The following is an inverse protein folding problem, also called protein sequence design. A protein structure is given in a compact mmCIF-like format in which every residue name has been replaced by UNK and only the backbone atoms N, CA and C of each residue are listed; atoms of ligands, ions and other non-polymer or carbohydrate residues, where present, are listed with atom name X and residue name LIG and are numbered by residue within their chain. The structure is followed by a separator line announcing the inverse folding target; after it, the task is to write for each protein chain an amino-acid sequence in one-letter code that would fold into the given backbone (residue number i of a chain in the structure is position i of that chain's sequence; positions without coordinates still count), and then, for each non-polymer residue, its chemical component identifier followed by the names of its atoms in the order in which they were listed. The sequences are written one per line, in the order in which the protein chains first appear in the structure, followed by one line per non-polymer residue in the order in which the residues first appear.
data_IF_354983369847
#
_entry.id   IF_354983369847
#
_cell.length_a   1.000
_cell.length_b   1.000
_cell.length_c   1.000
_cell.angle_alpha   90.00
_cell.angle_beta   90.00
_cell.angle_gamma   90.00
#
_symmetry.space_group_name_H-M   'P 1'
#
loop_
_entity.id
_entity.type
_entity.pdbx_description
1 polymer ?
#
# COMPACT_ATOMS: atom_id res chain seq x y z
N UNK A 1 33.56 -6.82 -69.05
CA UNK A 1 32.04 -6.03 -68.37
C UNK A 1 31.41 -6.28 -67.89
N UNK A 2 30.91 -7.70 -67.70
CA UNK A 2 29.84 -8.67 -66.70
C UNK A 2 30.32 -8.22 -65.27
N UNK A 3 31.82 -8.37 -65.17
CA UNK A 3 32.27 -8.47 -63.61
C UNK A 3 31.78 -6.70 -62.94
N UNK A 4 31.91 -6.03 -63.35
CA UNK A 4 31.73 -4.57 -63.13
C UNK A 4 30.29 -3.92 -62.84
N UNK A 5 29.57 -4.16 -63.31
CA UNK A 5 28.29 -4.27 -63.67
C UNK A 5 27.52 -4.99 -62.59
N UNK A 6 28.09 -6.49 -62.18
CA UNK A 6 27.52 -7.01 -61.05
C UNK A 6 27.76 -6.57 -60.13
N UNK A 7 29.03 -6.24 -59.84
CA UNK A 7 29.51 -5.47 -58.13
C UNK A 7 28.77 -3.95 -58.35
N UNK A 8 28.19 -2.91 -59.27
CA UNK A 8 27.81 -2.02 -59.26
C UNK A 8 26.19 -2.32 -58.59
N UNK A 9 25.85 -3.37 -59.13
CA UNK A 9 24.54 -3.50 -59.31
C UNK A 9 24.20 -4.43 -57.15
N UNK A 10 25.33 -5.23 -56.72
CA UNK A 10 25.32 -5.29 -55.57
C UNK A 10 25.57 -4.12 -54.65
N UNK A 11 26.34 -3.04 -55.01
CA UNK A 11 26.39 -2.01 -54.23
C UNK A 11 25.42 -1.10 -53.84
N UNK A 12 24.36 -1.28 -54.85
CA UNK A 12 22.97 -0.65 -54.93
C UNK A 12 22.02 -1.59 -54.19
N UNK A 13 22.08 -2.80 -54.33
CA UNK A 13 20.93 -3.76 -53.61
C UNK A 13 21.80 -3.67 -51.30
N UNK A 14 23.08 -3.55 -51.47
CA UNK A 14 23.22 -3.05 -50.38
C UNK A 14 22.94 -1.94 -49.43
N UNK A 15 23.35 -0.81 -50.14
CA UNK A 15 22.95 0.72 -49.90
C UNK A 15 21.43 0.62 -50.06
N UNK A 16 20.55 -0.07 -50.64
CA UNK A 16 19.02 0.05 -50.60
C UNK A 16 18.72 -0.82 -48.89
N UNK A 17 19.32 -1.95 -48.73
CA UNK A 17 19.17 -2.95 -47.74
C UNK A 17 19.20 -2.22 -46.52
N UNK A 18 20.74 -1.40 -46.59
CA UNK A 18 20.84 -0.63 -45.59
C UNK A 18 19.94 0.29 -45.25
N UNK A 19 19.59 0.93 -46.07
CA UNK A 19 18.26 1.89 -45.62
C UNK A 19 16.92 2.00 -45.58
N UNK A 20 16.66 0.33 -45.73
CA UNK A 20 15.48 -0.48 -45.33
C UNK A 20 15.78 -1.36 -43.54
N UNK A 21 17.08 -1.19 -43.59
CA UNK A 21 17.74 -2.33 -42.29
C UNK A 21 18.19 -1.21 -40.96
N UNK A 22 18.17 0.28 -41.25
CA UNK A 22 18.41 0.74 -40.24
C UNK A 22 16.77 1.56 -40.01
N UNK A 23 15.59 1.04 -40.01
CA UNK A 23 14.68 1.12 -39.01
C UNK A 23 14.86 0.98 -37.61
N UNK A 24 15.18 2.15 -37.21
CA UNK A 24 15.96 2.48 -35.75
C UNK A 24 14.55 1.73 -34.92
N UNK A 25 14.48 0.29 -34.50
CA UNK A 25 13.61 0.20 -33.09
C UNK A 25 13.59 0.73 -32.37
N UNK A 26 13.42 1.62 -32.44
CA UNK A 26 13.16 2.68 -30.97
C UNK A 26 12.86 1.25 -30.57
N UNK A 27 13.20 0.82 -29.48
CA UNK A 27 12.80 -0.13 -28.36
C UNK A 27 11.47 0.80 -27.96
N UNK A 28 10.49 0.36 -28.36
CA UNK A 28 9.44 1.09 -27.17
C UNK A 28 9.40 0.05 -26.38
N UNK A 29 10.35 0.41 -25.35
CA UNK A 29 10.17 -0.71 -24.02
C UNK A 29 8.98 0.12 -23.64
N UNK A 30 8.00 -1.43 -23.85
CA UNK A 30 6.87 -1.12 -23.33
C UNK A 30 6.91 -1.16 -21.63
N UNK A 31 7.43 0.20 -21.33
CA UNK A 31 7.60 0.15 -19.83
C UNK A 31 5.91 0.04 -19.33
N UNK A 32 5.51 -1.60 -18.93
CA UNK A 32 4.43 -2.14 -18.18
C UNK A 32 4.54 -1.88 -17.02
N UNK A 33 4.94 -0.50 -16.72
CA UNK A 33 4.12 0.29 -15.30
C UNK A 33 3.53 -0.32 -14.58
N UNK A 34 4.06 -0.72 -13.19
CA UNK A 34 3.03 -2.04 -12.47
C UNK A 34 2.05 -0.79 -11.88
N UNK A 35 0.59 -0.84 -11.80
CA UNK A 35 -0.04 -0.58 -11.57
C UNK A 35 0.31 0.06 -10.04
N UNK A 36 0.29 1.64 -9.87
CA UNK A 36 0.49 2.32 -9.13
C UNK A 36 -1.32 2.83 -8.07
N UNK A 37 -0.95 3.41 -6.66
CA UNK A 37 -1.92 3.67 -5.96
C UNK A 37 -1.51 4.39 -4.70
N UNK A 38 -1.97 5.36 -4.10
CA UNK A 38 -1.65 5.76 -2.40
C UNK A 38 -2.89 5.75 -1.89
N UNK A 39 -2.75 5.58 -0.71
CA UNK A 39 -3.63 5.62 -0.09
C UNK A 39 -3.28 6.39 0.98
N UNK A 40 -4.27 7.26 2.38
CA UNK A 40 -4.11 7.41 3.73
C UNK A 40 -5.32 6.84 4.16
N UNK A 41 -4.87 6.13 5.55
CA UNK A 41 -5.94 5.61 6.30
C UNK A 41 -5.46 6.46 7.51
N UNK A 42 -6.55 7.62 7.87
CA UNK A 42 -6.32 8.29 9.69
C UNK A 42 -7.25 8.42 10.14
N UNK A 43 -7.35 8.79 11.19
CA UNK A 43 -8.80 8.55 12.34
C UNK A 43 -7.98 8.43 14.10
N UNK A 44 -8.82 8.76 14.94
CA UNK A 44 -8.87 7.85 16.01
C UNK A 44 -9.16 7.04 16.43
N UNK A 45 -8.14 6.64 17.68
CA UNK A 45 -8.43 5.53 18.41
C UNK A 45 -9.30 6.16 20.00
N UNK A 46 -10.44 5.52 20.38
CA UNK A 46 -10.83 5.60 21.24
C UNK A 46 -11.51 4.58 22.53
N UNK A 47 -12.22 4.24 23.83
CA UNK A 47 -12.66 3.97 24.58
C UNK A 47 -13.73 4.12 24.32
N UNK A 48 -14.82 3.08 25.13
CA UNK A 48 -15.93 3.05 24.74
C UNK A 48 -16.93 4.43 25.27
N UNK A 49 -15.72 5.50 26.14
CA UNK A 49 -16.16 6.48 26.46
C UNK A 49 -15.66 7.81 25.92
N UNK A 50 -15.27 7.28 24.58
CA UNK A 50 -14.90 8.54 23.51
C UNK A 50 -13.69 9.53 24.23
N UNK A 51 -13.08 8.72 25.06
CA UNK A 51 -11.58 9.11 25.30
C UNK A 51 -10.65 8.75 24.94
N UNK A 52 -9.91 9.90 23.61
CA UNK A 52 -8.35 9.03 23.73
C UNK A 52 -7.65 8.38 24.34
N UNK A 53 -6.90 7.41 23.20
CA UNK A 53 -5.95 6.25 24.22
C UNK A 53 -4.98 7.00 22.89
N UNK A 54 -3.83 7.09 23.92
CA UNK A 54 -2.30 7.04 23.32
C UNK A 54 -1.19 5.71 23.42
N UNK A 55 -0.74 5.67 22.46
CA UNK A 55 0.43 4.41 22.58
C UNK A 55 -0.50 3.31 22.54
N UNK A 56 -1.28 3.29 21.58
CA UNK A 56 -1.92 2.09 20.47
C UNK A 56 -1.11 2.35 18.79
N UNK A 57 -0.60 0.68 18.86
CA UNK A 57 0.27 0.64 17.42
C UNK A 57 -1.17 0.42 16.51
N UNK A 58 -1.22 0.84 15.55
CA UNK A 58 -2.01 1.07 14.53
C UNK A 58 -1.31 0.29 13.35
N UNK A 59 -1.74 -0.40 12.48
CA UNK A 59 -1.20 -0.78 11.33
C UNK A 59 -1.98 -1.60 10.71
N UNK A 60 -1.58 -1.23 9.34
CA UNK A 60 -2.67 -1.20 8.19
C UNK A 60 -1.50 -3.08 7.51
N UNK A 61 -2.49 -3.45 7.33
CA UNK A 61 -1.73 -4.83 6.38
C UNK A 61 -2.70 -5.32 5.40
N UNK A 62 -1.87 -5.80 3.86
CA UNK A 62 -2.97 -6.41 2.94
C UNK A 62 -3.98 -7.55 3.27
N UNK A 63 -4.61 -8.20 2.17
CA UNK A 63 -5.02 -9.31 2.17
C UNK A 63 -4.46 -10.48 2.66
N UNK A 64 -3.07 -10.27 2.11
CA UNK A 64 -1.66 -11.26 3.01
C UNK A 64 -1.31 -11.31 4.07
N UNK A 65 -1.27 -10.52 4.56
CA UNK A 65 -0.70 -10.01 6.25
C UNK A 65 0.22 -9.13 5.71
N UNK A 66 0.48 -8.64 5.16
CA UNK A 66 2.02 -7.94 4.50
C UNK A 66 1.81 -6.48 5.26
N UNK A 67 2.78 -5.93 5.96
CA UNK A 67 2.35 -4.93 6.82
C UNK A 67 2.90 -3.70 5.11
N UNK A 68 2.01 -2.91 5.04
CA UNK A 68 1.70 -1.55 4.38
C UNK A 68 2.52 -0.49 5.30
N UNK A 69 2.13 -0.25 6.35
CA UNK A 69 2.48 0.88 7.95
C UNK A 69 2.41 0.56 9.17
N UNK A 70 3.13 1.27 9.46
CA UNK A 70 2.53 1.84 11.13
C UNK A 70 2.53 2.91 11.74
N UNK A 71 1.53 2.86 12.89
CA UNK A 71 2.01 4.29 13.50
C UNK A 71 1.34 4.25 14.94
N UNK A 72 1.69 4.95 15.66
CA UNK A 72 1.42 4.78 16.74
C UNK A 72 0.69 6.55 17.62
N UNK A 73 -0.77 5.95 17.96
CA UNK A 73 -1.54 6.98 18.43
C UNK A 73 -0.53 8.04 19.65
N UNK A 74 -0.71 9.35 19.26
CA UNK A 74 -0.60 10.28 19.81
C UNK A 74 -1.39 10.75 21.52
N UNK A 75 -0.83 11.45 22.53
CA UNK A 75 -1.97 12.00 23.36
C UNK A 75 -3.33 12.49 22.84
N UNK A 76 -3.86 12.72 21.93
CA UNK A 76 -5.06 12.86 21.50
C UNK A 76 -5.36 11.55 20.28
N UNK A 77 -4.74 10.34 20.59
CA UNK A 77 -5.55 9.32 20.04
C UNK A 77 -5.62 9.19 18.62
N UNK A 78 -4.77 10.39 17.60
CA UNK A 78 -4.69 10.25 16.11
C UNK A 78 -4.17 9.30 16.05
N UNK A 79 -4.02 8.69 14.89
CA UNK A 79 -2.67 8.19 13.72
C UNK A 79 -3.35 8.56 12.26
N UNK A 80 -1.99 8.37 11.24
CA UNK A 80 -2.06 8.70 10.31
C UNK A 80 -0.90 7.23 9.25
N UNK A 81 -1.73 7.06 8.55
CA UNK A 81 -0.68 6.04 8.05
C UNK A 81 -0.72 5.97 6.01
N UNK A 82 0.05 6.74 5.74
CA UNK A 82 0.30 6.61 4.15
C UNK A 82 1.06 5.51 3.70
N UNK A 83 0.46 4.92 2.21
CA UNK A 83 1.41 4.73 1.27
C UNK A 83 1.46 4.71 -0.15
N UNK A 84 2.06 4.08 -0.86
CA UNK A 84 2.69 3.98 -2.17
C UNK A 84 2.93 2.88 -2.57
N UNK A 85 2.45 2.52 -3.75
CA UNK A 85 3.02 0.90 -4.08
C UNK A 85 1.53 0.56 -5.24
N UNK A 86 1.00 -0.76 -4.87
CA UNK A 86 0.62 -1.37 -5.59
C UNK A 86 -0.91 -1.03 -4.83
N UNK A 87 -1.95 -0.73 -6.07
CA UNK A 87 -3.27 -0.74 -5.21
C UNK A 87 -4.15 -1.52 -4.61
N UNK A 88 -4.16 -1.44 -3.43
CA UNK A 88 -5.32 -2.25 -2.50
C UNK A 88 -6.62 -1.88 -2.68
N UNK A 89 -7.49 -2.68 -3.19
CA UNK A 89 -8.92 -2.73 -2.67
C UNK A 89 -9.79 -2.95 -1.26
N UNK A 90 -9.35 -3.54 -0.59
CA UNK A 90 -9.35 -3.99 0.87
C UNK A 90 -7.94 -4.33 1.73
N UNK A 91 -7.90 -3.29 2.99
CA UNK A 91 -6.77 -3.79 3.82
C UNK A 91 -7.49 -3.71 4.98
N UNK A 92 -6.26 -4.65 5.93
CA UNK A 92 -7.10 -4.46 7.74
C UNK A 92 -6.21 -3.51 8.12
N UNK A 93 -7.06 -2.81 8.74
CA UNK A 93 -6.15 -2.12 10.09
C UNK A 93 -6.59 -2.78 11.24
N UNK A 94 -5.37 -2.98 12.13
CA UNK A 94 -4.88 -3.70 13.29
C UNK A 94 -4.52 -2.46 14.36
N UNK A 95 -5.34 -2.52 15.30
CA UNK A 95 -4.79 -1.60 16.68
C UNK A 95 -4.75 -2.55 18.31
N UNK A 96 -3.15 -2.20 18.54
CA UNK A 96 -2.73 -3.29 19.38
C UNK A 96 -2.52 -2.21 20.33
N UNK A 97 -2.73 -2.62 21.74
CA UNK A 97 -2.26 -1.79 22.57
C UNK A 97 -0.81 -2.40 23.04
N UNK A 98 0.71 -1.29 22.91
CA UNK A 98 1.97 -1.38 23.01
C UNK A 98 2.27 -1.29 24.64
N UNK A 99 1.29 -0.72 25.56
CA UNK A 99 1.72 0.23 27.01
C UNK A 99 1.32 -0.97 28.15
N UNK A 100 0.42 -1.90 27.48
CA UNK A 100 -0.80 -2.46 28.57
C UNK A 100 -0.91 -1.84 29.86
N UNK A 101 -0.32 -0.61 30.47
CA UNK A 101 -0.02 -0.45 31.89
C UNK A 101 -0.51 0.47 32.17
N UNK A 102 -0.41 1.86 31.16
CA UNK A 102 0.06 3.04 31.82
C UNK A 102 -1.50 3.69 31.21
N UNK A 103 -1.78 3.83 30.74
CA UNK A 103 -3.19 3.70 29.38
C UNK A 103 -4.68 3.37 30.12
N UNK A 104 -4.30 1.69 30.98
CA UNK A 104 -5.28 0.66 30.90
C UNK A 104 -4.74 -0.01 30.08
N UNK A 105 -5.33 -1.83 30.31
CA UNK A 105 -4.81 -2.40 29.39
C UNK A 105 -6.41 -2.46 28.16
N UNK A 106 -5.86 -2.65 26.94
CA UNK A 106 -7.17 -2.44 25.48
C UNK A 106 -6.73 -3.85 25.32
N UNK A 107 -8.16 -4.75 24.66
CA UNK A 107 -8.02 -5.56 23.55
C UNK A 107 -7.84 -5.18 22.07
N UNK A 108 -6.77 -5.73 21.22
CA UNK A 108 -6.72 -5.34 20.16
C UNK A 108 -8.02 -5.91 19.02
N UNK A 109 -7.91 -4.72 17.90
CA UNK A 109 -9.55 -4.84 17.08
C UNK A 109 -7.90 -4.92 15.60
N UNK A 110 -9.52 -5.34 14.96
CA UNK A 110 -9.33 -5.49 13.55
C UNK A 110 -10.29 -5.45 12.58
N UNK A 111 -9.56 -4.28 12.08
CA UNK A 111 -11.23 -3.36 11.17
C UNK A 111 -11.22 -4.14 9.75
N UNK A 112 -11.85 -4.38 8.65
CA UNK A 112 -11.48 -4.21 6.93
C UNK A 112 -12.33 -3.14 6.72
N UNK A 113 -10.98 -2.23 6.14
CA UNK A 113 -11.40 -1.12 5.16
C UNK A 113 -11.47 -1.43 4.06
N UNK A 114 -11.97 -0.71 3.14
CA UNK A 114 -12.18 -0.35 1.97
C UNK A 114 -11.36 0.47 1.03
N UNK A 115 -11.12 1.00 0.03
CA UNK A 115 -10.28 1.90 -0.54
C UNK A 115 -10.76 2.24 -1.98
N UNK A 116 -11.75 3.09 -2.04
CA UNK A 116 -11.92 3.69 -3.24
C UNK A 116 -11.20 4.72 -3.62
N UNK A 117 -10.47 4.21 -5.11
CA UNK A 117 -9.68 5.29 -5.80
C UNK A 117 -10.21 6.23 -6.71
N UNK A 118 -10.08 7.57 -7.03
CA UNK A 118 -10.76 8.23 -7.64
C UNK A 118 -10.58 7.78 -9.26
N UNK A 119 -9.34 7.52 -9.86
CA UNK A 119 -9.12 7.00 -11.25
C UNK A 119 -9.27 5.12 -11.47
N UNK A 120 -9.06 4.98 -12.36
CA UNK A 120 -8.90 3.38 -12.92
C UNK A 120 -7.74 3.37 -13.79
N UNK A 121 -7.43 2.32 -13.73
CA UNK A 121 -6.18 2.38 -15.13
C UNK A 121 -5.06 2.35 -13.77
N UNK A 122 -4.08 2.47 -15.03
CA UNK A 122 -2.41 2.19 -13.97
C UNK A 122 -1.95 2.90 -12.91
N UNK A 123 -2.30 4.42 -12.80
CA UNK A 123 -2.39 5.01 -11.94
C UNK A 123 -3.80 5.62 -11.18
N UNK A 124 -3.90 5.27 -10.00
CA UNK A 124 -5.33 4.87 -9.37
C UNK A 124 -5.47 6.55 -9.15
N UNK A 125 -4.15 7.34 -8.46
CA UNK A 125 -4.54 8.11 -7.54
C UNK A 125 -4.45 7.76 -6.02
N UNK A 126 -4.83 9.20 -5.60
CA UNK A 126 -4.75 8.80 -3.82
C UNK A 126 -6.43 8.45 -3.31
N UNK A 127 -6.31 7.06 -2.73
CA UNK A 127 -7.90 6.77 -1.56
C UNK A 127 -7.35 7.81 -0.42
N UNK A 128 -8.16 8.52 0.33
CA UNK A 128 -8.62 9.27 1.79
C UNK A 128 -9.36 8.70 2.37
N UNK A 129 -9.23 7.42 3.54
CA UNK A 129 -10.41 6.76 4.74
C UNK A 129 -9.94 7.48 5.82
N UNK A 130 -11.05 8.22 6.42
CA UNK A 130 -11.23 8.29 7.81
C UNK A 130 -11.85 6.91 8.39
N UNK A 131 -11.24 6.68 9.26
CA UNK A 131 -11.53 5.43 10.21
C UNK A 131 -11.48 5.58 11.54
N UNK A 132 -12.17 5.86 12.50
CA UNK A 132 -12.20 5.61 13.66
C UNK A 132 -11.98 4.54 14.66
N UNK A 133 -11.26 4.20 15.55
CA UNK A 133 -11.31 2.95 16.28
C UNK A 133 -11.82 2.63 17.39
N UNK A 134 -12.63 2.14 17.94
CA UNK A 134 -12.88 2.13 19.42
C UNK A 134 -12.30 1.03 20.55
N UNK A 135 -11.76 0.70 21.07
CA UNK A 135 -11.09 -0.36 21.87
C UNK A 135 -11.66 -0.32 22.86
N UNK A 136 -12.11 -1.88 23.37
CA UNK A 136 -12.28 -2.12 24.53
C UNK A 136 -11.60 -2.99 25.73
N UNK A 137 -11.63 -2.38 27.19
CA UNK A 137 -10.60 -3.01 27.91
C UNK A 137 -10.71 -4.13 28.02
N UNK A 138 -9.30 -4.89 28.21
CA UNK A 138 -8.92 -6.13 28.81
C UNK A 138 -9.87 -6.65 29.74
N UNK A 139 -11.30 -7.49 30.34
CA UNK A 139 -11.32 -7.89 31.55
C UNK A 139 -10.40 -8.65 32.41
N UNK A 140 -10.61 -7.80 33.77
CA UNK A 140 -9.60 -8.66 34.10
C UNK A 140 -10.58 -9.84 34.98
N UNK A 141 -9.70 -10.75 34.47
CA UNK A 141 -9.98 -12.34 34.90
C UNK A 141 -10.11 -12.29 36.35
N UNK A 142 -11.22 -12.00 37.18
CA UNK A 142 -11.39 -12.06 38.72
C UNK A 142 -10.97 -13.03 38.61
N UNK A 143 -9.79 -13.70 39.31
CA UNK A 143 -9.20 -14.36 39.83
C UNK A 143 -10.15 -15.22 41.41
N UNK A 144 -11.06 -15.93 40.77
CA UNK A 144 -11.63 -16.71 41.77
C UNK A 144 -10.89 -17.76 41.86
N UNK A 145 -9.79 -17.56 42.70
CA UNK A 145 -9.34 -19.21 43.20
C UNK A 145 -9.08 -18.25 44.80
N UNK A 146 -9.18 -19.66 45.73
CA UNK A 146 -9.12 -19.24 46.99
C UNK A 146 -9.99 -18.28 48.04
N UNK A 147 -10.74 -18.25 48.65
CA UNK A 147 -11.22 -18.38 49.59
C UNK A 147 -12.02 -19.75 50.00
N UNK A 148 -11.37 -20.55 50.78
CA UNK A 148 -11.20 -21.61 51.63
C UNK A 148 -10.89 -21.15 53.18
#
# INVERSE_FOLDING_TARGET
MKNRFLRFLNFILVSILACFGVSSTKQVMAMYGVPSGEFQVSGRVENLKSKPIKKIEVEVQDVQYRSLGVDTTAKDGVFQIDYRGWPHREVYLISKDIDACCNGSYKSDTTLVKLDYPQQGWNQGKALVKQNVVLRYKSERKNSRYKK
#
